data_IF_299317623230
#
_entry.id   IF_299317623230
#
_cell.length_a   1.000
_cell.length_b   1.000
_cell.length_c   1.000
_cell.angle_alpha   90.00
_cell.angle_beta   90.00
_cell.angle_gamma   90.00
#
_symmetry.space_group_name_H-M   'P 1'
#
loop_
_entity.id
_entity.type
_entity.pdbx_description
1 polymer ?
#
# COMPACT_ATOMS: atom_id res chain seq x y z
N UNK A 1 0.90 1.53 1.22
CA UNK A 1 0.79 2.01 -0.14
C UNK A 1 1.15 2.73 -0.74
N UNK A 2 1.73 3.22 -2.07
CA UNK A 2 1.74 4.61 -2.73
C UNK A 2 0.59 5.48 -2.95
N UNK A 3 0.60 6.69 -2.42
CA UNK A 3 -0.50 7.50 -2.71
C UNK A 3 -0.82 7.65 -4.45
N UNK A 4 -1.97 8.06 -4.78
CA UNK A 4 -2.74 8.12 -5.92
C UNK A 4 -2.46 9.80 -6.01
N UNK A 5 -2.44 10.87 -5.01
CA UNK A 5 -2.64 12.52 -5.11
C UNK A 5 -1.07 12.32 -6.08
N UNK A 6 -0.52 13.11 -6.97
CA UNK A 6 0.58 13.47 -7.49
C UNK A 6 1.80 14.42 -6.78
N UNK A 7 1.37 14.83 -5.64
CA UNK A 7 2.34 15.29 -4.63
C UNK A 7 2.67 14.33 -4.05
N UNK A 8 2.02 14.00 -3.01
CA UNK A 8 2.49 13.13 -1.82
C UNK A 8 2.87 11.87 -2.58
N UNK A 9 2.98 11.42 -3.94
CA UNK A 9 3.33 10.23 -4.35
C UNK A 9 4.69 10.40 -4.87
N UNK A 10 5.04 11.67 -5.62
CA UNK A 10 6.23 11.94 -5.74
C UNK A 10 7.66 11.98 -4.56
N UNK A 11 6.84 12.40 -3.24
CA UNK A 11 7.77 12.45 -2.22
C UNK A 11 8.07 11.00 -1.57
N UNK A 12 6.66 10.16 -1.72
CA UNK A 12 6.90 8.88 -1.53
C UNK A 12 7.96 7.88 -1.74
N UNK A 13 8.05 8.76 -3.30
CA UNK A 13 9.07 7.87 -4.32
C UNK A 13 10.28 8.30 -4.41
N UNK A 14 10.49 9.18 -3.54
CA UNK A 14 11.59 10.09 -3.30
C UNK A 14 12.74 9.25 -1.84
N UNK A 15 11.32 8.58 -0.89
CA UNK A 15 11.92 8.15 0.26
C UNK A 15 11.98 7.03 0.41
N UNK A 16 11.64 6.48 -0.20
CA UNK A 16 11.17 4.97 -0.78
C UNK A 16 12.54 4.36 -0.99
N UNK A 17 13.77 4.54 -1.64
CA UNK A 17 14.83 4.16 -1.70
C UNK A 17 16.04 3.83 -0.58
N UNK A 18 15.46 5.05 1.00
CA UNK A 18 16.08 4.96 1.77
C UNK A 18 15.14 3.77 2.89
N UNK A 19 13.76 3.77 2.78
CA UNK A 19 13.07 2.99 3.42
C UNK A 19 13.03 1.58 2.97
N UNK A 20 13.63 1.31 1.48
CA UNK A 20 13.86 -0.27 1.30
C UNK A 20 15.00 -0.72 2.00
N UNK A 21 16.15 0.33 1.79
CA UNK A 21 17.48 -0.10 2.78
C UNK A 21 17.19 -0.27 4.12
N UNK A 22 15.92 0.55 4.93
CA UNK A 22 16.45 0.14 6.20
C UNK A 22 15.36 -1.14 6.71
N UNK A 23 14.56 -1.05 6.44
CA UNK A 23 13.31 -2.10 6.45
C UNK A 23 13.44 -3.08 5.05
N UNK A 24 13.77 -2.80 4.68
CA UNK A 24 14.00 -4.58 3.56
C UNK A 24 12.25 -4.20 2.70
N UNK A 25 11.36 -3.46 3.05
CA UNK A 25 10.13 -3.85 2.47
C UNK A 25 9.91 -2.64 1.63
N UNK A 26 9.37 -2.81 0.26
CA UNK A 26 9.20 -1.96 -0.88
C UNK A 26 7.81 -1.28 -0.27
N UNK A 27 7.43 0.28 -1.24
CA UNK A 27 6.29 0.60 -0.92
C UNK A 27 5.49 -0.56 -2.23
N UNK A 28 4.53 -1.13 -1.38
CA UNK A 28 3.98 -1.87 -2.24
C UNK A 28 2.32 -1.09 -2.81
N UNK A 29 2.52 -0.73 -4.00
CA UNK A 29 1.98 0.30 -4.97
C UNK A 29 0.69 -0.95 -5.47
N UNK A 30 0.50 -2.23 -5.10
CA UNK A 30 -0.33 -3.01 -6.11
C UNK A 30 -0.70 -3.90 -4.40
N UNK A 31 -1.04 -3.50 -3.83
CA UNK A 31 -1.50 -4.52 -2.35
C UNK A 31 -3.07 -5.19 -2.71
N UNK A 32 -3.63 -4.11 -2.89
CA UNK A 32 -5.16 -4.60 -3.23
C UNK A 32 -5.25 -5.74 -4.45
N UNK A 33 -4.57 -5.52 -5.43
CA UNK A 33 -4.55 -6.40 -6.60
C UNK A 33 -3.75 -7.44 -6.40
N UNK A 34 -3.18 -7.35 -5.32
CA UNK A 34 -2.35 -8.86 -4.74
C UNK A 34 -3.64 -9.51 -4.25
N UNK A 35 -3.97 -8.95 -3.49
CA UNK A 35 -5.04 -9.56 -2.44
C UNK A 35 -5.94 -10.38 -3.47
N UNK A 36 -6.44 -9.29 -3.96
CA UNK A 36 -7.39 -9.66 -5.15
C UNK A 36 -6.77 -11.20 -5.97
N UNK A 37 -5.70 -10.83 -6.61
CA UNK A 37 -5.73 -12.13 -7.23
C UNK A 37 -4.85 -13.93 -6.24
N UNK A 38 -4.42 -13.27 -5.16
CA UNK A 38 -4.39 -14.14 -4.61
C UNK A 38 -5.69 -14.95 -4.16
N UNK A 39 -6.66 -14.61 -4.66
CA UNK A 39 -8.29 -15.35 -4.64
C UNK A 39 -8.95 -14.98 -3.15
N UNK A 40 -8.40 -13.56 -2.34
CA UNK A 40 -9.26 -13.39 -1.24
C UNK A 40 -10.13 -12.55 -1.77
N UNK A 41 -11.18 -12.42 -0.55
CA UNK A 41 -12.30 -11.75 -0.68
C UNK A 41 -12.37 -10.50 -0.15
N UNK A 42 -12.19 -9.50 -0.34
CA UNK A 42 -12.00 -8.47 0.63
C UNK A 42 -13.22 -7.97 1.08
N UNK A 43 -13.65 -7.84 2.38
CA UNK A 43 -14.93 -7.57 3.18
C UNK A 43 -14.98 -5.84 3.64
N UNK A 44 -13.79 -5.76 4.18
CA UNK A 44 -13.64 -4.18 4.53
C UNK A 44 -12.56 -3.66 3.84
N UNK A 45 -12.23 -2.55 3.41
CA UNK A 45 -10.96 -1.56 3.09
C UNK A 45 -11.48 -0.60 3.70
N UNK A 46 -10.55 0.01 4.55
CA UNK A 46 -10.71 1.98 5.23
C UNK A 46 -8.63 2.35 5.38
N UNK A 47 -9.07 3.50 4.90
CA UNK A 47 -7.86 4.17 4.61
C UNK A 47 -7.99 5.15 6.41
N UNK A 48 -6.49 4.35 7.29
CA UNK A 48 -6.36 4.80 8.44
C UNK A 48 -5.79 6.04 8.32
N UNK A 49 -4.52 6.06 7.23
CA UNK A 49 -3.87 6.77 7.35
C UNK A 49 -3.63 7.01 5.61
N UNK A 50 -4.26 8.41 5.53
CA UNK A 50 -3.87 8.81 3.96
C UNK A 50 -4.28 7.08 3.15
N UNK A 51 -3.79 7.21 2.17
CA UNK A 51 -3.62 6.36 1.26
C UNK A 51 -2.66 5.28 1.16
N UNK A 52 -2.08 5.73 2.30
CA UNK A 52 -0.66 5.14 2.82
C UNK A 52 -1.14 3.62 3.68
N UNK A 53 -1.81 4.06 4.35
CA UNK A 53 -1.78 3.07 5.23
C UNK A 53 -3.64 2.63 5.61
N UNK A 54 -3.90 1.13 5.00
CA UNK A 54 -4.96 0.73 5.19
C UNK A 54 -5.58 -0.27 5.83
N UNK A 55 -6.55 -0.66 6.76
CA UNK A 55 -7.18 -1.69 7.52
C UNK A 55 -7.97 -2.66 6.31
N UNK A 56 -7.53 -3.99 6.47
CA UNK A 56 -8.12 -4.85 5.48
C UNK A 56 -8.45 -5.84 6.12
N UNK A 57 -9.74 -6.49 5.93
CA UNK A 57 -10.53 -7.70 6.35
C UNK A 57 -10.79 -8.33 4.98
N UNK A 58 -10.25 -9.98 5.09
CA UNK A 58 -10.12 -10.56 3.79
C UNK A 58 -10.61 -12.11 4.48
N UNK A 59 -11.27 -12.58 3.34
CA UNK A 59 -11.51 -14.32 3.80
C UNK A 59 -11.07 -15.43 2.55
N UNK A 60 -10.97 -16.11 3.28
CA UNK A 60 -10.25 -16.85 1.44
C UNK A 60 -11.64 -17.41 0.53
#
# INVERSE_FOLDING_TARGET
>A
MRPENRGPGLVFDMVNPVVVRLMGANVNRRTMDNIRAAGWRVEVEDHLASDVVRWIEARP
#
